data_IF_118457189573
#
_entry.id   IF_118457189573
#
_cell.length_a   1.000
_cell.length_b   1.000
_cell.length_c   1.000
_cell.angle_alpha   90.00
_cell.angle_beta   90.00
_cell.angle_gamma   90.00
#
_symmetry.space_group_name_H-M   'P 1'
#
loop_
_entity.id
_entity.type
_entity.pdbx_description
1 polymer ?
#
# COMPACT_ATOMS: atom_id res chain seq x y z
N UNK A 1 -11.99 -13.47 -70.83
CA UNK A 1 -12.49 -12.42 -69.75
C UNK A 1 -13.33 -13.35 -68.92
N UNK A 2 -12.92 -13.22 -67.77
CA UNK A 2 -14.11 -14.01 -66.36
C UNK A 2 -13.24 -13.92 -65.41
N UNK A 3 -12.91 -12.86 -64.95
CA UNK A 3 -12.18 -13.25 -63.53
C UNK A 3 -13.73 -13.26 -61.95
N UNK A 4 -13.30 -14.24 -61.70
CA UNK A 4 -14.47 -14.56 -60.65
C UNK A 4 -13.99 -14.03 -59.51
N UNK A 5 -14.45 -12.85 -59.13
CA UNK A 5 -14.50 -12.36 -57.33
C UNK A 5 -15.12 -13.51 -56.81
N UNK A 6 -13.60 -13.21 -55.74
CA UNK A 6 -13.92 -14.61 -54.53
C UNK A 6 -13.43 -13.47 -53.04
N UNK A 7 -13.74 -12.33 -52.81
CA UNK A 7 -13.56 -11.76 -51.51
C UNK A 7 -14.26 -12.46 -50.45
N UNK A 8 -14.22 -13.22 -49.17
CA UNK A 8 -14.97 -13.84 -48.57
C UNK A 8 -15.08 -12.75 -47.63
N UNK A 9 -15.99 -12.37 -47.00
CA UNK A 9 -16.39 -10.43 -46.22
C UNK A 9 -15.58 -11.23 -44.55
N UNK A 10 -14.25 -11.14 -44.49
CA UNK A 10 -13.82 -11.22 -43.02
C UNK A 10 -13.70 -9.91 -42.46
N UNK A 11 -15.24 -9.54 -42.32
CA UNK A 11 -15.59 -8.51 -41.49
C UNK A 11 -15.99 -8.81 -40.28
N UNK A 12 -14.22 -9.92 -39.68
CA UNK A 12 -14.12 -10.03 -38.12
C UNK A 12 -14.51 -8.56 -37.11
N UNK A 13 -15.85 -8.61 -36.95
CA UNK A 13 -16.50 -7.77 -36.07
C UNK A 13 -15.40 -7.86 -34.78
N UNK A 14 -14.55 -6.95 -35.06
CA UNK A 14 -13.92 -6.59 -33.23
C UNK A 14 -15.12 -5.38 -32.92
N UNK A 15 -15.95 -6.60 -32.41
CA UNK A 15 -16.42 -5.94 -30.55
C UNK A 15 -15.60 -5.59 -30.27
N UNK A 16 -14.61 -4.56 -29.69
CA UNK A 16 -14.18 -3.92 -28.67
C UNK A 16 -15.22 -3.85 -27.82
N UNK A 17 -15.05 -5.09 -27.09
CA UNK A 17 -15.97 -4.87 -25.56
C UNK A 17 -14.47 -4.20 -24.97
N UNK A 18 -15.23 -3.09 -24.72
CA UNK A 18 -15.09 -2.02 -23.48
C UNK A 18 -15.05 -2.81 -22.38
N UNK A 19 -14.27 -3.38 -22.13
CA UNK A 19 -14.56 -3.90 -20.82
C UNK A 19 -14.00 -3.17 -19.50
N UNK A 20 -15.27 -2.83 -18.94
CA UNK A 20 -15.14 -2.08 -18.20
C UNK A 20 -13.97 -2.61 -16.80
N UNK A 21 -13.18 -1.74 -17.02
CA UNK A 21 -12.22 -2.06 -16.36
C UNK A 21 -12.22 -2.55 -14.63
N UNK A 22 -13.12 -1.73 -14.46
CA UNK A 22 -13.32 -1.87 -12.33
C UNK A 22 -14.45 -2.69 -12.31
N UNK A 23 -13.72 -3.50 -11.09
CA UNK A 23 -15.52 -4.47 -10.76
C UNK A 23 -14.44 -4.86 -9.00
N UNK A 24 -15.94 -5.17 -8.51
CA UNK A 24 -15.82 -5.51 -6.94
C UNK A 24 -16.28 -7.32 -7.51
N UNK A 25 -15.92 -8.20 -6.39
CA UNK A 25 -16.24 -9.51 -6.42
C UNK A 25 -16.81 -9.51 -4.70
N UNK A 26 -17.40 -10.20 -4.44
CA UNK A 26 -18.44 -10.46 -3.31
C UNK A 26 -17.39 -11.57 -2.76
N UNK A 27 -18.32 -11.44 -1.06
CA UNK A 27 -17.72 -12.92 -1.07
C UNK A 27 -18.68 -14.23 -1.21
N UNK A 28 -19.58 -13.96 -1.53
CA UNK A 28 -20.72 -14.91 -1.97
C UNK A 28 -20.67 -15.23 -3.71
N UNK A 29 -19.61 -14.48 -4.12
CA UNK A 29 -18.99 -15.00 -5.63
C UNK A 29 -19.27 -13.52 -6.53
N UNK A 30 -20.49 -12.99 -6.15
CA UNK A 30 -21.05 -11.99 -6.92
C UNK A 30 -20.29 -10.91 -7.79
N UNK A 31 -20.42 -9.78 -8.63
CA UNK A 31 -19.41 -9.30 -9.51
C UNK A 31 -20.15 -8.45 -9.97
N UNK A 32 -19.82 -6.99 -9.32
CA UNK A 32 -20.39 -6.13 -9.51
C UNK A 32 -19.50 -5.04 -10.26
N UNK A 33 -19.94 -4.65 -11.50
CA UNK A 33 -18.77 -4.32 -12.34
C UNK A 33 -19.18 -2.28 -12.24
N UNK A 34 -18.48 -1.31 -12.28
CA UNK A 34 -18.89 0.27 -12.39
C UNK A 34 -17.49 0.66 -12.01
N UNK A 35 -17.75 2.23 -11.62
CA UNK A 35 -16.66 3.33 -11.19
C UNK A 35 -17.12 3.12 -9.52
N UNK A 36 -15.58 2.45 -8.78
CA UNK A 36 -15.51 2.28 -7.80
C UNK A 36 -14.89 3.09 -6.44
N UNK A 37 -16.04 3.97 -5.81
CA UNK A 37 -15.48 4.58 -4.53
C UNK A 37 -15.41 3.75 -3.29
N UNK A 38 -14.31 4.34 -2.69
CA UNK A 38 -14.41 3.57 -0.98
C UNK A 38 -14.81 5.05 0.15
N UNK A 39 -15.57 4.85 0.72
CA UNK A 39 -15.94 6.14 2.07
C UNK A 39 -15.93 5.40 3.21
N UNK A 40 -15.66 5.19 4.48
CA UNK A 40 -15.69 4.95 5.58
C UNK A 40 -16.28 3.66 5.23
N UNK A 41 -15.22 2.89 5.04
CA UNK A 41 -15.49 1.19 5.08
C UNK A 41 -16.56 0.92 4.10
N UNK A 42 -17.58 1.81 3.33
CA UNK A 42 -18.40 1.74 2.30
C UNK A 42 -18.21 1.69 0.43
N UNK A 43 -18.25 1.07 0.25
CA UNK A 43 -17.84 0.81 -1.42
C UNK A 43 -18.95 1.60 -1.89
N UNK A 44 -18.74 2.30 -2.51
CA UNK A 44 -20.16 2.55 -3.81
C UNK A 44 -19.82 2.39 -5.29
N UNK A 45 -20.79 1.39 -6.33
CA UNK A 45 -20.13 1.30 -7.32
C UNK A 45 -21.13 1.58 -8.20
N UNK A 46 -20.95 2.69 -9.27
CA UNK A 46 -21.65 3.62 -9.50
C UNK A 46 -21.57 2.81 -11.33
N UNK A 47 -22.99 2.54 -11.85
CA UNK A 47 -23.10 2.15 -13.04
C UNK A 47 -24.18 2.74 -13.85
N UNK A 48 -24.49 2.82 -14.98
CA UNK A 48 -25.47 3.54 -15.48
C UNK A 48 -26.90 4.03 -15.13
N UNK A 49 -26.17 5.25 -13.84
CA UNK A 49 -27.03 6.14 -12.91
C UNK A 49 -27.51 5.32 -11.97
N UNK A 50 -26.81 3.70 -11.59
CA UNK A 50 -27.57 3.26 -10.47
C UNK A 50 -26.10 3.55 -9.60
N UNK A 51 -26.65 3.75 -7.96
CA UNK A 51 -25.00 3.42 -6.89
C UNK A 51 -25.38 2.40 -7.09
N UNK A 52 -24.61 1.13 -6.06
CA UNK A 52 -25.02 0.45 -5.28
C UNK A 52 -24.37 0.19 -3.98
N UNK A 53 -24.32 0.32 -3.20
CA UNK A 53 -23.52 0.48 -1.59
C UNK A 53 -23.11 -1.20 -1.37
N UNK A 54 -22.23 -1.25 -1.04
CA UNK A 54 -21.59 -2.49 0.12
C UNK A 54 -20.59 -1.87 0.80
N UNK A 55 -20.97 -2.31 2.20
CA UNK A 55 -20.31 -2.84 3.16
C UNK A 55 -18.85 -2.99 2.73
N UNK A 56 -17.45 -2.62 2.97
CA UNK A 56 -16.33 -2.92 3.05
C UNK A 56 -15.87 -4.82 3.51
N UNK A 57 -16.55 -5.58 4.46
CA UNK A 57 -16.59 -6.47 4.87
C UNK A 57 -17.42 -7.90 3.79
N UNK A 58 -18.42 -7.42 2.70
CA UNK A 58 -19.22 -8.38 2.16
C UNK A 58 -18.00 -8.28 0.93
N UNK A 59 -16.79 -7.09 0.82
CA UNK A 59 -16.05 -7.76 -0.46
C UNK A 59 -14.71 -8.54 -0.58
N UNK A 60 -14.70 -9.43 -1.15
CA UNK A 60 -13.59 -10.43 -1.27
C UNK A 60 -12.10 -9.41 -2.05
N UNK A 61 -12.55 -8.94 -3.35
CA UNK A 61 -11.52 -8.50 -4.18
C UNK A 61 -11.97 -7.21 -4.73
N UNK A 62 -11.05 -6.48 -5.17
CA UNK A 62 -11.22 -5.16 -6.30
C UNK A 62 -9.99 -5.05 -7.35
N UNK A 63 -10.77 -4.46 -8.53
CA UNK A 63 -10.02 -4.16 -9.68
C UNK A 63 -10.45 -3.15 -9.69
N UNK A 64 -9.34 -2.16 -9.71
CA UNK A 64 -9.45 -0.60 -9.88
C UNK A 64 -8.30 -0.14 -10.42
N UNK A 65 -8.56 0.50 -11.44
CA UNK A 65 -7.02 1.84 -12.14
C UNK A 65 -7.13 2.55 -11.03
N UNK A 66 -7.26 3.23 -9.75
CA UNK A 66 -7.31 3.84 -9.24
C UNK A 66 -5.99 3.34 -7.49
N UNK A 67 -7.10 2.51 -7.41
CA UNK A 67 -6.33 1.60 -6.19
C UNK A 67 -5.70 0.78 -6.64
N UNK A 68 -4.05 0.62 -6.53
CA UNK A 68 -2.84 -0.32 -6.45
C UNK A 68 -3.12 -1.72 -6.08
N UNK A 69 -3.81 -1.73 -4.89
CA UNK A 69 -4.17 -3.41 -4.87
C UNK A 69 -4.93 -3.96 -5.16
N UNK A 70 -5.67 -5.44 -5.12
CA UNK A 70 -6.78 -6.13 -5.19
C UNK A 70 -7.10 -6.52 -3.99
N UNK A 71 -6.95 -6.83 -2.51
CA UNK A 71 -6.89 -6.98 -1.66
C UNK A 71 -7.85 -6.23 -0.50
N UNK A 72 -9.18 -6.44 -0.13
CA UNK A 72 -9.71 -5.49 0.80
C UNK A 72 -9.23 -6.02 2.19
N UNK A 73 -8.57 -4.94 2.97
CA UNK A 73 -8.14 -5.29 4.34
C UNK A 73 -8.39 -4.43 5.41
N UNK A 74 -9.28 -4.41 5.97
CA UNK A 74 -9.25 -3.80 7.51
C UNK A 74 -7.81 -3.53 8.14
N UNK A 75 -7.39 -2.18 8.18
CA UNK A 75 -6.17 -1.71 9.07
C UNK A 75 -5.93 -0.99 10.28
N UNK A 76 -4.96 -1.40 10.68
CA UNK A 76 -4.77 0.41 11.50
C UNK A 76 -3.99 1.01 10.97
N UNK A 77 -4.68 2.58 10.75
CA UNK A 77 -3.89 3.44 9.90
C UNK A 77 -3.31 4.82 11.24
N UNK A 78 -2.07 4.94 10.95
CA UNK A 78 -1.42 5.77 12.01
C UNK A 78 -1.37 7.41 10.88
N UNK A 79 -2.34 8.46 11.78
CA UNK A 79 -2.33 9.22 11.30
C UNK A 79 -1.36 10.19 11.40
N UNK A 80 -0.42 10.94 10.76
CA UNK A 80 0.51 11.79 11.32
C UNK A 80 -0.13 13.50 10.54
N UNK A 81 -0.14 14.60 11.56
CA UNK A 81 -0.22 15.82 11.48
C UNK A 81 1.14 16.66 10.55
N UNK A 82 0.92 16.83 9.33
CA UNK A 82 1.97 17.54 8.74
C UNK A 82 2.70 19.41 9.19
N UNK A 83 1.86 19.16 10.32
CA UNK A 83 2.70 20.76 10.99
C UNK A 83 3.55 20.96 12.32
N UNK A 84 4.62 21.51 11.42
CA UNK A 84 5.57 21.24 12.19
C UNK A 84 5.94 22.21 13.21
N UNK A 85 4.89 23.19 13.10
CA UNK A 85 4.42 23.99 14.31
C UNK A 85 4.09 23.84 15.87
N UNK A 86 3.37 22.60 15.38
CA UNK A 86 2.82 21.67 16.75
C UNK A 86 4.30 20.56 16.84
N UNK A 87 5.34 20.42 16.06
CA UNK A 87 5.92 19.40 16.63
C UNK A 87 6.65 19.56 17.75
N UNK A 88 7.04 20.95 18.16
CA UNK A 88 7.53 21.42 19.66
C UNK A 88 6.34 21.25 20.48
N UNK A 89 5.43 21.24 20.57
CA UNK A 89 4.29 21.31 21.39
C UNK A 89 3.06 19.82 21.35
N UNK A 90 3.09 18.73 20.92
CA UNK A 90 2.48 17.72 20.58
C UNK A 90 3.33 16.38 19.98
N UNK A 91 3.78 15.65 20.59
CA UNK A 91 4.07 14.47 20.40
C UNK A 91 3.30 13.37 20.83
N UNK A 92 1.89 13.91 21.31
CA UNK A 92 0.99 13.58 22.41
C UNK A 92 -0.65 13.09 21.44
N UNK A 93 -0.74 13.43 20.30
CA UNK A 93 -1.53 13.12 19.61
C UNK A 93 -1.39 12.09 17.90
N UNK A 94 -1.04 11.06 18.63
CA UNK A 94 -0.73 10.10 17.27
C UNK A 94 -2.46 9.07 17.61
N UNK A 95 -3.10 9.81 16.67
CA UNK A 95 -4.26 9.29 16.38
C UNK A 95 -4.02 7.90 15.59
N UNK A 96 -4.70 6.78 16.42
CA UNK A 96 -4.69 5.24 15.23
C UNK A 96 -6.61 5.60 14.54
N UNK A 97 -6.44 5.46 13.62
CA UNK A 97 -7.88 4.77 12.90
C UNK A 97 -8.11 3.31 12.63
N UNK A 98 -8.63 2.72 12.95
CA UNK A 98 -8.93 1.60 12.01
C UNK A 98 -9.95 2.11 10.94
N UNK A 99 -9.04 1.37 9.82
CA UNK A 99 -10.01 1.81 8.52
C UNK A 99 -9.92 0.66 7.79
N UNK A 100 -10.38 0.71 6.45
CA UNK A 100 -10.42 -0.48 5.42
C UNK A 100 -9.31 0.30 4.12
N UNK A 101 -8.24 -0.15 3.63
CA UNK A 101 -7.67 -0.17 2.63
C UNK A 101 -7.75 -1.28 1.46
N UNK A 102 -7.24 -0.96 0.58
CA UNK A 102 -7.10 -1.57 -1.05
C UNK A 102 -5.60 -1.92 -0.78
N UNK A 103 -4.89 -3.13 -0.26
CA UNK A 103 -3.72 -3.43 -0.73
C UNK A 103 -3.79 -4.68 -1.74
N UNK A 104 -2.26 -4.09 -2.10
CA UNK A 104 -1.46 -5.38 -2.67
C UNK A 104 -0.52 -6.32 -1.63
N UNK A 105 -0.76 -7.18 -2.03
CA UNK A 105 -0.05 -8.60 -1.31
C UNK A 105 1.29 -8.87 -1.50
N UNK A 106 2.32 -7.94 -0.95
CA UNK A 106 3.85 -8.41 -1.30
C UNK A 106 4.44 -9.17 -1.35
N UNK A 107 4.05 -9.85 -0.07
CA UNK A 107 4.31 -11.25 0.26
C UNK A 107 3.58 -11.65 1.57
N UNK A 108 3.38 -13.00 1.03
CA UNK A 108 2.69 -14.10 2.32
C UNK A 108 3.13 -15.15 2.88
N UNK A 109 4.04 -14.99 4.10
CA UNK A 109 4.84 -16.08 4.97
C UNK A 109 4.19 -16.31 6.37
N UNK A 110 4.20 -17.95 6.77
CA UNK A 110 3.97 -18.69 7.99
C UNK A 110 3.89 -17.43 9.49
N UNK A 111 5.05 -16.93 9.11
CA UNK A 111 5.57 -15.89 10.11
C UNK A 111 5.42 -14.34 10.21
N UNK A 112 5.00 -13.76 8.74
CA UNK A 112 4.70 -12.53 8.60
C UNK A 112 3.82 -11.81 7.05
N UNK A 113 2.81 -11.37 6.78
CA UNK A 113 2.60 -11.12 5.56
C UNK A 113 2.79 -9.50 5.44
N UNK A 114 3.04 -9.08 4.26
CA UNK A 114 3.93 -8.27 3.52
C UNK A 114 2.40 -7.16 2.49
N UNK A 115 2.14 -5.98 3.17
CA UNK A 115 1.07 -5.17 1.70
C UNK A 115 1.83 -4.13 1.67
N UNK A 116 1.51 -3.79 0.48
CA UNK A 116 1.60 -1.71 0.19
C UNK A 116 0.04 -2.19 -0.66
N UNK A 117 0.00 -0.11 0.15
CA UNK A 117 -1.41 0.21 -0.36
C UNK A 117 -0.85 1.89 -0.86
N UNK A 118 -1.54 2.57 -1.82
CA UNK A 118 -1.62 3.65 -1.89
C UNK A 118 -2.80 4.56 -1.63
N UNK A 119 -2.91 5.76 -1.06
CA UNK A 119 -4.13 6.18 -0.27
C UNK A 119 -5.06 7.16 -1.48
N UNK A 120 -5.74 7.84 -1.46
CA UNK A 120 -6.37 8.51 -2.59
C UNK A 120 -5.35 9.70 -3.03
N UNK A 121 -4.73 10.20 -2.51
CA UNK A 121 -3.55 11.41 -2.56
C UNK A 121 -2.27 10.75 -3.19
N UNK A 122 -2.32 9.59 -3.46
CA UNK A 122 -0.77 8.53 -4.26
C UNK A 122 0.21 8.55 -2.72
N UNK A 123 -0.17 8.64 -2.06
CA UNK A 123 0.66 8.35 -1.02
C UNK A 123 0.78 7.01 -0.69
N UNK A 124 2.22 6.58 -1.02
CA UNK A 124 2.58 5.11 -0.65
C UNK A 124 2.44 4.48 1.08
N UNK A 125 2.08 3.24 0.79
CA UNK A 125 2.08 2.99 2.13
C UNK A 125 2.28 1.41 2.24
N UNK A 126 3.34 1.07 3.60
CA UNK A 126 3.36 -0.51 3.96
C UNK A 126 2.90 -0.71 4.78
N UNK A 127 2.33 -2.34 5.02
CA UNK A 127 1.68 -2.10 6.03
C UNK A 127 2.14 -3.94 6.18
N UNK A 128 2.15 -4.31 7.53
CA UNK A 128 2.87 -6.00 7.92
C UNK A 128 1.88 -6.17 9.36
N UNK A 129 1.79 -7.83 8.98
CA UNK A 129 0.58 -8.44 9.71
C UNK A 129 1.60 -10.13 10.09
N UNK A 130 2.07 -10.25 11.42
CA UNK A 130 1.89 -11.33 11.89
C UNK A 130 0.92 -12.16 12.81
N UNK A 131 1.01 -13.10 12.64
CA UNK A 131 0.33 -14.08 13.18
C UNK A 131 -0.55 -13.74 14.43
N UNK A 132 0.14 -12.93 15.61
CA UNK A 132 -0.48 -11.94 16.65
C UNK A 132 -1.37 -11.27 16.28
N UNK A 133 -0.93 -10.52 15.63
CA UNK A 133 -1.93 -9.03 15.08
C UNK A 133 -3.07 -9.46 14.70
N UNK A 134 -4.26 -8.94 15.15
CA UNK A 134 -5.65 -9.03 14.64
C UNK A 134 -5.91 -8.41 13.43
N UNK A 135 -5.26 -7.02 13.30
CA UNK A 135 -5.15 -6.16 11.59
C UNK A 135 -3.64 -6.03 11.15
N UNK A 136 -3.81 -5.89 10.08
CA UNK A 136 -2.28 -5.10 9.52
C UNK A 136 -1.78 -4.00 10.20
N UNK A 137 -1.04 -4.09 10.81
CA UNK A 137 -0.48 -2.46 11.36
C UNK A 137 0.59 -1.53 10.35
N UNK A 138 0.80 -0.49 9.97
CA UNK A 138 1.02 -0.02 9.30
C UNK A 138 2.83 -0.02 9.52
N UNK A 139 3.60 -0.01 8.74
CA UNK A 139 5.15 0.69 8.57
C UNK A 139 5.17 2.16 8.58
N UNK A 140 5.64 2.69 9.42
CA UNK A 140 6.19 3.75 9.88
C UNK A 140 7.07 4.70 9.01
N UNK A 141 7.08 4.60 7.61
CA UNK A 141 8.04 5.13 6.85
C UNK A 141 7.75 6.81 6.71
N UNK A 142 8.73 7.60 7.16
CA UNK A 142 8.71 9.27 7.52
C UNK A 142 9.17 9.05 6.24
N UNK A 143 8.89 10.04 5.59
CA UNK A 143 9.24 10.41 4.02
C UNK A 143 9.57 12.20 4.41
N UNK A 144 10.22 12.70 5.53
CA UNK A 144 10.68 13.66 5.75
C UNK A 144 11.97 14.43 4.45
N UNK A 145 11.27 14.75 3.31
CA UNK A 145 11.78 15.48 2.05
C UNK A 145 10.17 16.32 2.11
N UNK A 146 10.38 17.47 2.59
CA UNK A 146 8.79 18.46 2.67
C UNK A 146 8.61 18.67 1.21
N UNK A 147 7.64 17.52 0.59
CA UNK A 147 7.26 17.59 -1.14
C UNK A 147 8.09 17.00 -1.83
N UNK A 148 8.27 16.13 -1.32
CA UNK A 148 9.29 14.51 -1.84
C UNK A 148 10.81 15.31 -2.36
N UNK A 149 11.58 14.16 -3.12
CA UNK A 149 12.74 14.92 -3.81
C UNK A 149 13.02 16.21 -4.94
N UNK A 150 11.67 16.81 -4.77
CA UNK A 150 11.28 18.15 -5.61
C UNK A 150 12.06 19.16 -4.37
N UNK A 151 11.92 18.88 -3.07
CA UNK A 151 12.23 19.85 -2.26
C UNK A 151 13.39 19.61 -1.22
N UNK A 152 14.04 18.51 -1.76
CA UNK A 152 15.98 18.37 -1.06
C UNK A 152 16.71 19.52 -1.02
N UNK A 153 17.00 19.99 -2.50
CA UNK A 153 17.63 21.45 -2.51
C UNK A 153 17.46 22.59 -1.65
N UNK A 154 15.89 22.51 -0.91
CA UNK A 154 15.71 24.06 -0.03
C UNK A 154 15.83 22.84 1.36
N UNK A 155 15.61 21.76 1.80
CA UNK A 155 16.02 21.21 2.96
C UNK A 155 16.98 20.80 3.29
N UNK A 156 17.75 21.01 2.01
CA UNK A 156 19.18 20.71 2.39
C UNK A 156 20.18 21.16 4.07
N UNK A 157 19.94 22.16 4.13
CA UNK A 157 20.90 22.98 5.41
C UNK A 157 20.61 22.41 6.59
N UNK A 158 18.84 22.07 6.73
CA UNK A 158 18.29 21.46 8.02
C UNK A 158 19.15 19.96 7.91
N UNK A 159 19.60 19.28 6.97
CA UNK A 159 20.23 17.88 7.29
C UNK A 159 21.69 17.93 6.98
N UNK A 160 21.98 18.65 7.69
CA UNK A 160 23.65 18.83 7.93
C UNK A 160 23.72 19.14 9.25
N UNK A 161 24.87 18.35 9.78
CA UNK A 161 25.71 18.20 11.07
C UNK A 161 24.72 17.32 11.85
N UNK A 162 24.56 17.46 13.47
CA UNK A 162 23.90 16.77 14.58
C UNK A 162 22.91 16.57 14.27
N UNK A 163 22.08 17.54 13.44
CA UNK A 163 20.40 17.17 13.59
C UNK A 163 20.10 16.48 12.33
N UNK A 164 21.46 16.43 11.48
CA UNK A 164 20.82 14.86 10.36
C UNK A 164 20.84 13.46 11.06
N UNK A 165 21.45 13.30 12.41
CA UNK A 165 21.84 12.03 12.92
C UNK A 165 20.39 12.04 13.79
N UNK A 166 19.46 12.81 14.20
CA UNK A 166 18.17 12.53 15.17
C UNK A 166 17.28 12.31 13.80
N UNK A 167 17.35 13.49 12.95
CA UNK A 167 16.41 13.04 11.70
C UNK A 167 16.43 11.41 11.08
N UNK A 168 17.75 10.85 11.16
CA UNK A 168 17.86 9.44 10.58
C UNK A 168 17.88 8.57 11.35
N UNK A 169 17.53 8.82 12.94
CA UNK A 169 16.84 7.87 13.46
C UNK A 169 15.58 8.33 13.92
N UNK A 170 14.76 9.24 13.09
CA UNK A 170 13.53 9.13 12.70
C UNK A 170 12.87 8.58 12.06
N UNK A 171 13.41 8.75 10.71
CA UNK A 171 13.45 8.28 9.57
C UNK A 171 13.38 6.31 9.12
N UNK A 172 14.21 5.90 10.73
CA UNK A 172 14.29 4.85 10.80
C UNK A 172 12.91 4.12 11.19
N UNK A 173 11.42 4.29 11.67
CA UNK A 173 10.78 3.77 12.35
C UNK A 173 10.09 2.44 11.48
N UNK A 174 10.62 2.30 10.55
CA UNK A 174 9.74 0.98 10.06
C UNK A 174 11.28 -0.30 10.41
N UNK A 175 12.17 0.37 10.32
CA UNK A 175 13.28 -0.43 10.86
C UNK A 175 13.58 -0.84 12.15
N UNK A 176 13.37 0.17 13.24
CA UNK A 176 12.58 -0.36 14.58
C UNK A 176 11.61 -0.96 14.93
N UNK A 177 10.95 -0.94 13.87
CA UNK A 177 9.33 -2.08 13.89
C UNK A 177 10.09 -3.30 13.63
N UNK A 178 10.73 -2.88 12.63
CA UNK A 178 10.91 -4.90 11.68
C UNK A 178 12.25 -5.16 13.13
N UNK A 179 12.90 -4.26 13.52
CA UNK A 179 13.84 -4.79 14.50
C UNK A 179 13.09 -5.72 15.66
N UNK A 180 12.08 -4.96 16.06
CA UNK A 180 11.37 -4.98 17.57
C UNK A 180 10.66 -6.78 16.70
N UNK A 181 10.30 -6.84 16.35
CA UNK A 181 9.93 -8.36 15.69
C UNK A 181 10.80 -9.49 15.00
N UNK A 182 12.05 -8.69 14.60
CA UNK A 182 12.57 -9.54 13.83
C UNK A 182 14.18 -9.98 14.44
N UNK A 183 14.41 -8.92 15.05
CA UNK A 183 15.47 -8.66 15.78
C UNK A 183 16.48 -9.55 16.56
N UNK A 184 15.57 -11.00 17.08
CA UNK A 184 16.49 -12.17 17.57
C UNK A 184 16.77 -13.28 16.06
N UNK A 185 16.51 -13.12 14.83
CA UNK A 185 16.84 -13.81 13.85
C UNK A 185 18.41 -14.12 13.54
N UNK A 186 18.94 -14.80 13.86
CA UNK A 186 20.14 -15.06 13.39
C UNK A 186 20.42 -15.17 12.07
N UNK A 187 19.34 -15.27 11.02
CA UNK A 187 19.86 -14.97 9.94
C UNK A 187 20.01 -13.38 9.14
N UNK A 188 19.70 -13.06 10.07
CA UNK A 188 19.59 -11.43 9.82
C UNK A 188 20.85 -11.04 10.43
N UNK A 189 22.06 -10.36 9.44
CA UNK A 189 22.92 -10.05 10.27
C UNK A 189 22.66 -8.20 10.42
N UNK A 190 23.40 -7.87 11.87
CA UNK A 190 23.80 -6.42 12.05
C UNK A 190 23.99 -5.61 10.72
N UNK A 191 24.89 -5.95 9.86
CA UNK A 191 25.27 -5.30 8.29
C UNK A 191 23.91 -5.49 7.88
N UNK A 192 22.54 -6.41 7.64
CA UNK A 192 21.50 -6.22 7.15
C UNK A 192 20.55 -5.21 7.73
N UNK A 193 20.78 -5.26 8.66
CA UNK A 193 19.84 -4.03 9.88
C UNK A 193 20.28 -2.62 9.26
N UNK A 194 21.35 -2.42 9.32
CA UNK A 194 22.35 -1.31 9.38
C UNK A 194 21.89 -0.80 7.53
N UNK A 195 22.16 -1.77 6.38
CA UNK A 195 21.58 -1.29 4.79
C UNK A 195 20.66 -1.15 4.90
N UNK A 196 19.39 -1.73 6.09
CA UNK A 196 18.00 -1.51 5.69
C UNK A 196 18.11 -0.34 6.20
N UNK A 197 18.29 0.16 7.20
CA UNK A 197 18.91 1.48 7.58
C UNK A 197 18.78 2.94 6.36
N UNK A 198 19.49 2.53 5.69
CA UNK A 198 20.29 3.39 4.74
C UNK A 198 19.62 3.01 3.53
N UNK A 199 18.17 2.19 3.57
CA UNK A 199 17.23 1.87 2.24
C UNK A 199 18.19 1.35 1.25
N UNK A 200 19.26 0.83 1.30
CA UNK A 200 19.95 -0.18 0.34
C UNK A 200 19.62 -1.29 0.14
N UNK A 201 18.61 -2.43 1.11
CA UNK A 201 18.77 -3.56 1.40
C UNK A 201 17.02 -3.44 1.28
N UNK A 202 16.17 -4.76 0.73
CA UNK A 202 15.58 -4.87 0.51
C UNK A 202 14.40 -5.06 1.41
N UNK A 203 13.27 -4.72 2.31
CA UNK A 203 12.15 -5.50 3.35
C UNK A 203 11.87 -6.14 2.71
N UNK A 204 11.16 -6.93 1.58
CA UNK A 204 11.22 -8.35 1.18
C UNK A 204 12.26 -9.23 1.38
N UNK A 205 13.51 -8.92 1.39
CA UNK A 205 15.03 -9.60 1.92
C UNK A 205 14.55 -10.48 3.25
N UNK A 206 15.06 -9.16 3.84
CA UNK A 206 14.82 -9.51 5.57
C UNK A 206 13.45 -10.35 5.99
N UNK A 207 12.12 -10.19 5.58
CA UNK A 207 11.26 -10.85 5.57
C UNK A 207 11.83 -12.57 5.56
N UNK A 208 11.77 -12.56 4.17
CA UNK A 208 12.24 -14.02 3.51
C UNK A 208 13.42 -14.54 4.49
N UNK A 209 14.11 -13.84 5.41
CA UNK A 209 15.43 -14.54 6.13
C UNK A 209 14.60 -14.87 7.34
N UNK A 210 13.84 -13.76 8.07
CA UNK A 210 13.26 -14.21 8.86
C UNK A 210 12.33 -15.12 9.07
N UNK A 211 11.48 -15.49 7.79
CA UNK A 211 10.42 -17.12 7.71
C UNK A 211 11.80 -17.66 7.96
N UNK A 212 12.80 -17.81 7.48
CA UNK A 212 13.99 -19.24 7.83
C UNK A 212 14.43 -19.23 9.14
N UNK A 213 14.03 -18.34 9.98
CA UNK A 213 14.64 -18.55 11.48
C UNK A 213 13.57 -19.58 12.12
N UNK A 214 14.12 -20.14 12.78
CA UNK A 214 13.55 -21.22 13.81
C UNK A 214 12.32 -20.42 14.74
#
# INVERSE_FOLDING_TARGET
MKAFLFIPALLISLCGFCQQKEYIIKNNGDTLQGNIRLKNSTFYVSRDNQTTELNASEVRKIRSEYFKGSVVVPCRLLLYSDDIDSYEIDFARREFVDTVMILEELMNTPKINLYYGVSSFRTPFYFYKTPADSLPVQLVIRYFLQGGLANYANDRPRYMGERSKLNIVEDKGYVNQLYAIMGGCKKISEATWELLSYREYSFKEVIRKYNKCK
#
